data_IF_364982937013
#
_entry.id   IF_364982937013
#
_cell.length_a   1.000
_cell.length_b   1.000
_cell.length_c   1.000
_cell.angle_alpha   90.00
_cell.angle_beta   90.00
_cell.angle_gamma   90.00
#
_symmetry.space_group_name_H-M   'P 1'
#
loop_
_entity.id
_entity.type
_entity.pdbx_description
1 polymer ?
#
# COMPACT_ATOMS: atom_id res chain seq x y z
N UNK A 1 -61.71 -41.75 -0.87
CA UNK A 1 -60.91 -41.74 -1.87
C UNK A 1 -60.46 -40.06 -2.23
N UNK A 2 -59.60 -39.70 -1.04
CA UNK A 2 -59.08 -37.91 -2.20
C UNK A 2 -57.80 -38.41 -3.11
N UNK A 3 -57.73 -38.10 -4.24
CA UNK A 3 -56.58 -37.91 -5.18
C UNK A 3 -55.67 -37.51 -4.94
N UNK A 4 -54.66 -38.09 -5.55
CA UNK A 4 -52.63 -37.33 -4.83
C UNK A 4 -52.87 -36.34 -5.75
N UNK A 5 -52.42 -34.75 -5.33
CA UNK A 5 -51.45 -33.72 -5.33
C UNK A 5 -50.51 -33.72 -4.59
N UNK A 6 -49.41 -34.25 -4.33
CA UNK A 6 -48.23 -33.61 -3.03
C UNK A 6 -46.73 -34.04 -3.57
N UNK A 7 -46.57 -34.39 -4.80
CA UNK A 7 -45.16 -35.04 -5.10
C UNK A 7 -44.65 -33.51 -5.64
N UNK A 8 -44.96 -32.45 -6.01
CA UNK A 8 -44.52 -31.67 -7.04
C UNK A 8 -43.91 -30.49 -6.16
N UNK A 9 -44.70 -30.32 -5.40
CA UNK A 9 -44.76 -28.90 -4.55
C UNK A 9 -43.34 -29.04 -3.37
N UNK A 10 -43.38 -30.47 -3.02
CA UNK A 10 -42.32 -30.75 -1.82
C UNK A 10 -41.18 -31.08 -2.63
N UNK A 11 -41.10 -31.89 -3.96
CA UNK A 11 -40.05 -31.73 -4.72
C UNK A 11 -39.12 -30.01 -4.78
N UNK A 12 -39.94 -29.42 -5.64
CA UNK A 12 -39.73 -28.32 -5.36
C UNK A 12 -38.56 -27.13 -4.18
N UNK A 13 -39.44 -27.72 -3.26
CA UNK A 13 -38.84 -27.12 -1.71
C UNK A 13 -38.04 -27.85 -1.54
N UNK A 14 -37.80 -28.83 -1.77
CA UNK A 14 -36.33 -29.84 -1.38
C UNK A 14 -35.13 -29.13 -2.35
N UNK A 15 -35.49 -29.00 -3.73
CA UNK A 15 -34.67 -28.41 -4.51
C UNK A 15 -34.65 -27.27 -4.16
N UNK A 16 -35.13 -26.52 -4.05
CA UNK A 16 -34.88 -24.71 -3.44
C UNK A 16 -34.29 -24.78 -2.28
N UNK A 17 -34.85 -25.54 -0.79
CA UNK A 17 -33.48 -26.43 -0.04
C UNK A 17 -32.36 -27.01 0.02
N UNK A 18 -32.40 -27.44 -1.45
CA UNK A 18 -30.73 -27.88 -2.04
C UNK A 18 -30.07 -26.98 -2.28
N UNK A 19 -30.61 -26.07 -3.47
CA UNK A 19 -29.97 -24.91 -4.02
C UNK A 19 -29.67 -24.18 -3.03
N UNK A 20 -30.35 -23.62 -2.08
CA UNK A 20 -29.51 -22.57 -0.87
C UNK A 20 -28.64 -23.39 -0.05
N UNK A 21 -28.75 -24.90 0.15
CA UNK A 21 -27.57 -25.77 0.53
C UNK A 21 -26.72 -25.27 0.04
N UNK A 22 -26.47 -25.44 -1.15
CA UNK A 22 -25.13 -25.59 -2.05
C UNK A 22 -24.86 -24.01 -2.29
N UNK A 23 -26.30 -23.01 -2.46
CA UNK A 23 -25.41 -21.29 -2.46
C UNK A 23 -25.10 -21.09 -1.12
N UNK A 24 -25.48 -21.49 -0.25
CA UNK A 24 -24.84 -21.21 1.28
C UNK A 24 -23.55 -21.64 1.58
N UNK A 25 -23.27 -23.35 1.20
CA UNK A 25 -22.09 -24.20 1.28
C UNK A 25 -20.51 -23.27 -0.31
N UNK A 26 -20.81 -22.49 -0.78
CA UNK A 26 -20.17 -21.94 -1.96
C UNK A 26 -20.35 -20.59 -1.37
N UNK A 27 -20.91 -19.92 -0.08
CA UNK A 27 -19.73 -18.89 0.75
C UNK A 27 -19.42 -19.59 1.67
N UNK A 28 -17.80 -20.07 0.88
CA UNK A 28 -16.70 -20.23 2.03
C UNK A 28 -16.65 -18.81 3.34
N UNK A 29 -17.64 -19.05 4.19
CA UNK A 29 -17.47 -18.41 5.18
C UNK A 29 -15.96 -18.33 5.57
N UNK A 30 -15.08 -17.41 4.95
CA UNK A 30 -13.65 -17.07 5.39
C UNK A 30 -14.06 -16.66 7.03
N UNK A 31 -13.84 -17.69 8.12
CA UNK A 31 -14.09 -17.05 9.62
C UNK A 31 -12.47 -15.96 9.55
N UNK A 32 -12.80 -14.92 9.47
CA UNK A 32 -11.51 -13.77 9.83
C UNK A 32 -11.18 -14.31 11.04
N UNK A 33 -10.06 -14.94 11.09
CA UNK A 33 -9.36 -14.86 12.68
C UNK A 33 -9.06 -13.52 13.23
N UNK A 34 -10.17 -13.69 14.15
CA UNK A 34 -10.24 -12.20 14.41
C UNK A 34 -8.69 -12.66 15.57
N UNK A 35 -7.01 -12.23 15.20
CA UNK A 35 -6.10 -12.21 16.06
C UNK A 35 -7.14 -10.99 16.90
N UNK A 36 -7.27 -10.94 18.02
CA UNK A 36 -7.59 -10.30 19.12
C UNK A 36 -6.45 -9.58 18.75
N UNK A 37 -6.84 -7.54 18.46
CA UNK A 37 -5.39 -6.60 19.46
C UNK A 37 -5.05 -7.31 20.06
N UNK A 38 -3.86 -7.43 20.26
CA UNK A 38 -2.95 -8.46 21.11
C UNK A 38 -3.00 -6.78 22.08
N UNK A 39 -2.97 -6.89 23.00
CA UNK A 39 -2.89 -5.71 24.38
C UNK A 39 -1.62 -4.96 24.02
N UNK A 40 -1.27 -3.88 23.87
CA UNK A 40 -0.52 -3.23 23.13
C UNK A 40 0.55 -3.34 21.71
N UNK A 41 -0.06 -3.87 20.77
CA UNK A 41 0.29 -3.73 19.71
C UNK A 41 -0.38 -2.43 19.26
N UNK A 42 0.79 -1.59 17.97
CA UNK A 42 0.59 -1.02 17.62
C UNK A 42 -0.40 -0.69 15.99
N UNK A 43 -1.63 -0.14 16.20
CA UNK A 43 -2.51 -0.77 14.67
C UNK A 43 -2.14 -0.14 13.30
N UNK A 44 -1.23 0.53 13.08
CA UNK A 44 -0.48 1.71 12.56
C UNK A 44 0.50 1.32 11.86
N UNK A 45 1.92 0.37 12.50
CA UNK A 45 2.65 0.10 12.31
C UNK A 45 3.04 -1.27 12.36
N UNK A 46 3.66 -1.85 11.11
CA UNK A 46 4.19 -3.05 11.02
C UNK A 46 5.30 -3.36 10.25
N UNK A 47 5.77 -3.98 11.73
CA UNK A 47 7.53 -4.23 11.55
C UNK A 47 7.83 -5.36 10.80
N UNK A 48 9.37 -4.94 10.49
CA UNK A 48 9.81 -5.84 9.16
C UNK A 48 9.64 -7.17 10.02
N UNK A 49 9.89 -7.22 10.82
CA UNK A 49 10.04 -8.98 11.70
C UNK A 49 8.63 -9.72 11.56
N UNK A 50 7.63 -8.74 11.15
CA UNK A 50 6.20 -9.19 11.16
C UNK A 50 5.80 -9.41 9.49
N UNK A 51 6.41 -9.25 8.88
CA UNK A 51 6.40 -9.76 7.39
C UNK A 51 6.55 -11.18 7.45
N UNK A 52 5.47 -11.65 6.69
CA UNK A 52 5.24 -13.03 5.78
C UNK A 52 6.43 -13.35 4.54
N UNK A 53 7.81 -14.50 4.61
CA UNK A 53 8.31 -14.71 3.95
C UNK A 53 7.38 -15.79 2.51
N UNK A 54 6.55 -15.07 1.26
CA UNK A 54 6.10 -15.38 0.49
C UNK A 54 6.29 -16.70 -0.48
N UNK A 55 7.19 -16.41 -0.57
CA UNK A 55 8.45 -17.10 -1.68
C UNK A 55 10.26 -16.82 -1.25
N UNK A 56 10.95 -17.40 -1.07
CA UNK A 56 12.12 -17.80 -0.87
C UNK A 56 13.00 -18.48 -1.64
N UNK A 57 13.83 -18.48 -2.55
CA UNK A 57 14.41 -19.24 -3.21
C UNK A 57 16.42 -18.81 -2.60
N UNK A 58 17.70 -19.76 -3.15
CA UNK A 58 18.75 -18.97 -3.07
C UNK A 58 18.67 -17.55 -4.04
N UNK A 59 18.16 -17.20 -4.92
CA UNK A 59 18.44 -16.39 -6.18
C UNK A 59 17.41 -15.39 -5.72
N UNK A 60 16.48 -15.20 -4.38
CA UNK A 60 16.04 -14.13 -4.79
C UNK A 60 14.32 -14.38 -3.42
N UNK A 61 14.09 -13.49 -3.00
CA UNK A 61 12.66 -13.72 -2.35
C UNK A 61 11.67 -12.74 -2.06
N UNK A 62 10.53 -12.92 -2.11
CA UNK A 62 9.58 -11.89 -1.57
C UNK A 62 9.07 -12.05 -0.26
N UNK A 63 8.52 -10.96 0.43
CA UNK A 63 8.33 -11.05 1.84
C UNK A 63 6.89 -9.95 2.08
N UNK A 64 5.74 -9.80 2.23
CA UNK A 64 4.89 -9.60 2.19
C UNK A 64 4.67 -9.33 3.55
N UNK A 65 3.88 -8.04 3.68
CA UNK A 65 3.54 -7.06 5.18
C UNK A 65 2.45 -7.99 5.45
N UNK A 66 2.03 -8.07 6.78
CA UNK A 66 0.33 -8.90 7.18
C UNK A 66 -0.61 -8.12 6.68
N UNK A 67 -1.92 -8.81 5.88
CA UNK A 67 -2.78 -8.07 5.32
C UNK A 67 -3.52 -7.12 6.51
N UNK A 68 -3.70 -5.66 5.63
CA UNK A 68 -4.27 -4.68 6.44
C UNK A 68 -5.56 -5.13 7.18
N UNK A 69 -6.58 -5.91 6.48
CA UNK A 69 -7.64 -6.39 6.54
C UNK A 69 -7.81 -7.59 7.75
N UNK A 70 -6.60 -7.85 8.15
CA UNK A 70 -6.39 -9.15 9.38
C UNK A 70 -5.42 -8.45 10.47
N UNK A 71 -4.89 -7.24 10.29
CA UNK A 71 -4.18 -6.93 11.36
C UNK A 71 -4.72 -5.82 12.02
N UNK A 72 -5.94 -4.96 11.44
CA UNK A 72 -6.69 -4.16 12.49
C UNK A 72 -7.65 -3.42 11.53
N UNK A 73 -8.85 -3.23 12.15
CA UNK A 73 -9.85 -2.66 12.07
C UNK A 73 -9.51 -1.27 11.79
N UNK A 74 -8.65 -0.62 11.96
CA UNK A 74 -8.43 0.83 12.02
C UNK A 74 -7.60 1.08 10.21
N UNK A 75 -7.36 0.19 9.84
CA UNK A 75 -6.51 0.58 8.59
C UNK A 75 -7.38 -0.28 7.28
N UNK A 76 -8.71 -0.93 7.68
CA UNK A 76 -9.40 -1.68 6.68
C UNK A 76 -9.99 -0.61 5.61
N UNK A 77 -9.64 0.48 5.37
CA UNK A 77 -9.37 0.97 3.99
C UNK A 77 -8.56 0.62 2.67
N UNK A 78 -7.66 -0.32 3.35
CA UNK A 78 -6.62 -0.78 2.66
C UNK A 78 -6.49 -2.76 2.25
N UNK A 79 -8.24 -2.88 2.50
CA UNK A 79 -8.22 -4.49 2.78
C UNK A 79 -8.04 -4.87 1.33
N UNK A 80 -8.05 -4.24 0.36
CA UNK A 80 -7.78 -4.53 -1.30
C UNK A 80 -6.47 -4.12 -1.54
N UNK A 81 -5.43 -3.90 -0.77
CA UNK A 81 -4.09 -3.53 -0.91
C UNK A 81 -3.28 -4.76 -0.24
N UNK A 82 -2.15 -4.76 -0.81
CA UNK A 82 -0.88 -5.84 -0.34
C UNK A 82 0.43 -5.05 -0.63
N UNK A 83 1.04 -5.06 0.54
CA UNK A 83 2.37 -4.61 0.35
C UNK A 83 3.58 -5.41 0.13
N UNK A 84 4.55 -5.95 -0.74
CA UNK A 84 5.54 -6.68 -0.56
C UNK A 84 6.71 -5.90 -0.93
N UNK A 85 7.86 -6.72 -0.42
CA UNK A 85 9.46 -6.26 -0.31
C UNK A 85 9.85 -7.22 -1.56
N UNK A 86 10.35 -7.17 -2.73
CA UNK A 86 10.87 -8.27 -3.31
C UNK A 86 12.47 -7.70 -3.73
N UNK A 87 12.89 -9.12 -3.56
CA UNK A 87 14.81 -8.76 -3.27
C UNK A 87 15.11 -10.23 -4.36
N UNK A 88 16.35 -9.53 -5.38
CA UNK A 88 16.60 -10.68 -6.25
C UNK A 88 18.12 -10.28 -6.38
N UNK A 89 18.82 -11.78 -6.26
CA UNK A 89 20.58 -11.50 -6.14
C UNK A 89 20.75 -10.83 -7.12
N UNK A 90 22.16 -10.66 -7.75
CA UNK A 90 22.96 -10.15 -8.30
C UNK A 90 22.66 -11.38 -9.63
N UNK A 91 22.93 -11.33 -11.03
CA UNK A 91 22.71 -12.34 -11.87
C UNK A 91 21.28 -13.25 -12.09
N UNK A 92 20.29 -12.44 -11.69
CA UNK A 92 19.36 -13.83 -11.52
C UNK A 92 18.57 -13.23 -12.35
N UNK A 93 17.41 -14.31 -12.40
CA UNK A 93 15.93 -14.07 -13.10
C UNK A 93 14.71 -15.02 -12.47
N UNK A 94 13.81 -14.28 -12.73
CA UNK A 94 12.59 -14.63 -12.14
C UNK A 94 11.73 -14.68 -13.30
N UNK A 95 11.27 -16.15 -13.63
CA UNK A 95 10.44 -16.60 -14.79
C UNK A 95 9.04 -15.58 -14.98
N UNK A 96 8.73 -16.04 -16.10
CA UNK A 96 7.59 -15.98 -16.84
C UNK A 96 6.27 -16.46 -15.75
N UNK A 97 6.00 -15.11 -15.36
CA UNK A 97 4.19 -14.73 -14.61
C UNK A 97 3.72 -13.85 -14.69
N UNK A 98 2.17 -14.54 -14.04
CA UNK A 98 1.03 -13.30 -14.16
C UNK A 98 0.73 -13.26 -12.92
N UNK A 99 -0.49 -12.08 -12.01
CA UNK A 99 -0.87 -12.15 -11.50
C UNK A 99 -2.67 -11.93 -11.59
N UNK A 100 -3.29 -11.77 -10.74
CA UNK A 100 -4.78 -11.00 -10.57
C UNK A 100 -4.40 -9.43 -10.23
N UNK A 101 -3.57 -8.88 -9.51
CA UNK A 101 -3.60 -7.75 -9.26
C UNK A 101 -2.89 -6.53 -9.95
N UNK A 102 -3.00 -5.82 -9.47
CA UNK A 102 -2.41 -3.97 -10.26
C UNK A 102 -1.04 -4.21 -9.35
N UNK A 103 -0.13 -3.86 -9.80
CA UNK A 103 1.56 -3.64 -9.20
C UNK A 103 1.55 -2.09 -9.58
N UNK A 104 1.80 -1.51 -8.34
CA UNK A 104 2.94 -0.06 -8.27
C UNK A 104 3.85 -0.63 -7.94
N UNK A 105 5.07 -0.48 -8.58
CA UNK A 105 6.48 -1.59 -7.88
C UNK A 105 7.57 0.22 -8.03
N UNK A 106 8.47 0.25 -7.11
CA UNK A 106 9.44 1.01 -7.06
C UNK A 106 10.30 0.74 -7.11
N UNK A 107 11.60 0.93 -7.71
CA UNK A 107 13.22 0.58 -7.75
C UNK A 107 13.56 0.95 -6.10
N UNK A 108 13.50 0.28 -5.23
CA UNK A 108 14.63 0.98 -4.18
C UNK A 108 15.83 0.83 -4.37
N UNK A 109 16.43 -0.28 -4.68
CA UNK A 109 18.05 -0.57 -5.25
C UNK A 109 18.24 -1.11 -6.71
N UNK A 110 19.31 -1.16 -6.77
CA UNK A 110 19.68 -1.67 -8.08
C UNK A 110 18.68 -1.49 -9.57
N UNK A 111 19.30 -2.36 -9.85
CA UNK A 111 18.82 -2.02 -11.68
C UNK A 111 18.27 -3.71 -12.35
N UNK A 112 17.16 -3.25 -13.36
CA UNK A 112 17.12 -4.44 -13.85
C UNK A 112 16.54 -4.59 -15.29
N UNK A 113 16.03 -5.34 -16.19
CA UNK A 113 15.44 -5.49 -17.25
C UNK A 113 14.20 -5.85 -17.13
N UNK A 114 12.98 -5.61 -17.26
CA UNK A 114 11.53 -6.08 -17.37
C UNK A 114 11.43 -6.20 -18.45
N UNK A 115 10.53 -7.42 -18.66
CA UNK A 115 9.56 -7.88 -20.07
C UNK A 115 8.16 -8.09 -19.46
N UNK A 116 7.32 -7.52 -20.11
CA UNK A 116 5.71 -7.10 -19.70
C UNK A 116 5.03 -7.50 -21.31
N UNK A 117 3.94 -8.49 -20.85
CA UNK A 117 3.10 -8.56 -22.57
C UNK A 117 1.65 -8.66 -21.48
N UNK A 118 1.11 -7.73 -22.60
CA UNK A 118 -0.39 -7.49 -22.23
C UNK A 118 -1.04 -7.17 -23.25
N UNK A 119 -2.50 -7.60 -23.63
CA UNK A 119 -3.09 -7.87 -24.75
C UNK A 119 -2.52 -7.48 -26.38
N UNK A 120 -1.43 -8.50 -26.63
CA UNK A 120 -0.59 -8.80 -27.80
C UNK A 120 0.60 -7.84 -27.56
N UNK A 121 0.47 -6.97 -26.64
CA UNK A 121 1.53 -6.60 -26.56
C UNK A 121 3.05 -7.00 -26.31
N UNK A 122 4.26 -6.89 -26.70
CA UNK A 122 5.72 -6.75 -25.45
C UNK A 122 6.21 -5.77 -25.44
N UNK A 123 6.43 -5.37 -24.07
CA UNK A 123 7.27 -4.12 -24.05
C UNK A 123 8.73 -4.71 -22.92
N UNK A 124 9.71 -4.12 -23.18
CA UNK A 124 10.42 -4.46 -21.97
C UNK A 124 11.26 -3.14 -22.09
N UNK A 125 11.70 -2.79 -20.61
CA UNK A 125 11.80 -1.71 -19.97
C UNK A 125 13.56 -1.96 -19.41
N UNK A 126 14.48 -1.32 -19.09
CA UNK A 126 15.32 -1.23 -18.25
C UNK A 126 14.99 0.13 -17.14
N UNK A 127 14.78 -0.68 -15.58
CA UNK A 127 14.82 0.01 -14.31
C UNK A 127 16.14 0.23 -13.86
N UNK A 128 16.05 1.58 -13.07
CA UNK A 128 16.87 1.94 -12.40
C UNK A 128 16.63 2.30 -11.09
N UNK A 129 17.33 2.73 -10.29
CA UNK A 129 16.66 2.74 -8.64
C UNK A 129 15.98 4.35 -9.08
N UNK A 130 15.05 4.59 -8.43
CA UNK A 130 14.03 5.67 -8.16
C UNK A 130 12.73 5.46 -9.25
N UNK A 131 13.27 4.38 -10.35
CA UNK A 131 11.51 3.72 -10.89
C UNK A 131 10.50 3.44 -10.48
N UNK A 132 9.39 4.20 -10.51
CA UNK A 132 8.22 3.59 -10.90
C UNK A 132 7.78 2.96 -11.91
N UNK A 133 6.87 1.74 -11.98
CA UNK A 133 6.48 1.26 -13.02
C UNK A 133 4.94 0.73 -12.30
N UNK A 134 3.92 0.74 -13.64
CA UNK A 134 2.68 0.49 -13.23
C UNK A 134 2.27 -1.13 -13.94
N UNK A 135 2.20 -2.06 -13.44
CA UNK A 135 1.78 -3.57 -14.41
C UNK A 135 0.36 -3.83 -14.06
N UNK A 136 -0.27 -3.76 -14.90
CA UNK A 136 -1.34 -4.17 -15.09
C UNK A 136 -2.27 -5.42 -14.62
N UNK A 137 -2.88 -5.97 -14.11
CA UNK A 137 -3.47 -7.31 -13.75
C UNK A 137 -3.28 -8.30 -14.91
N UNK A 138 -2.94 -9.44 -14.66
CA UNK A 138 -3.24 -10.33 -16.00
C UNK A 138 -2.04 -9.90 -16.63
N UNK A 139 -1.39 -9.11 -16.78
CA UNK A 139 0.59 -8.23 -17.89
C UNK A 139 1.11 -9.72 -17.44
N UNK A 140 1.89 -10.38 -18.13
CA UNK A 140 2.81 -11.75 -18.28
C UNK A 140 4.29 -10.48 -17.83
N UNK A 141 4.69 -11.38 -16.99
CA UNK A 141 5.99 -10.12 -16.32
C UNK A 141 7.41 -11.25 -16.57
N UNK A 142 8.49 -11.14 -16.88
CA UNK A 142 9.88 -11.74 -16.39
C UNK A 142 10.59 -10.89 -15.66
N UNK A 143 11.75 -10.72 -14.97
CA UNK A 143 12.54 -9.88 -14.23
C UNK A 143 14.15 -10.24 -14.61
N UNK A 144 14.50 -9.66 -14.93
CA UNK A 144 16.29 -9.93 -15.26
C UNK A 144 16.83 -9.02 -13.64
N UNK A 145 17.81 -9.30 -13.19
CA UNK A 145 19.01 -8.94 -12.51
C UNK A 145 19.77 -9.41 -13.14
N UNK A 146 20.72 -8.39 -14.14
CA UNK A 146 21.71 -8.40 -14.73
C UNK A 146 22.95 -7.48 -14.00
N UNK A 147 22.82 -6.83 -12.92
CA UNK A 147 24.04 -6.73 -12.66
C UNK A 147 24.71 -8.09 -11.57
N UNK A 148 26.46 -7.56 -11.40
CA UNK A 148 27.00 -8.64 -11.43
C UNK A 148 26.90 -8.61 -9.56
N UNK A 149 27.20 -7.26 -9.27
CA UNK A 149 27.17 -7.05 -7.72
C UNK A 149 26.62 -6.65 -7.08
N UNK A 150 25.48 -5.34 -7.54
CA UNK A 150 23.84 -5.02 -6.70
C UNK A 150 22.51 -6.18 -6.80
N UNK A 151 22.17 -6.50 -5.82
CA UNK A 151 21.38 -6.85 -5.64
C UNK A 151 20.05 -5.77 -5.76
N UNK A 152 18.71 -6.14 -6.53
CA UNK A 152 17.65 -5.30 -7.32
C UNK A 152 16.47 -5.50 -5.59
N UNK A 153 15.98 -4.39 -5.12
CA UNK A 153 15.36 -4.46 -4.33
C UNK A 153 13.95 -3.45 -4.62
N UNK A 154 12.85 -4.08 -4.70
CA UNK A 154 11.82 -3.44 -5.16
C UNK A 154 11.28 -3.37 -3.92
N UNK A 155 10.21 -2.43 -3.90
CA UNK A 155 9.06 -2.24 -2.89
C UNK A 155 7.28 -2.35 -3.87
N UNK A 156 6.59 -3.36 -3.83
CA UNK A 156 5.35 -2.74 -4.39
C UNK A 156 4.42 -2.91 -3.86
N UNK A 157 3.36 -2.05 -4.23
CA UNK A 157 2.08 -1.72 -3.50
C UNK A 157 1.01 -2.87 -4.48
N UNK A 158 0.56 -3.89 -4.72
CA UNK A 158 -0.53 -4.13 -5.24
C UNK A 158 -1.73 -4.00 -4.78
N UNK A 159 -2.66 -4.21 -5.79
CA UNK A 159 -3.95 -3.86 -5.44
C UNK A 159 -5.01 -5.22 -6.09
N UNK A 160 -6.00 -5.92 -5.34
CA UNK A 160 -6.54 -6.83 -5.94
C UNK A 160 -8.16 -6.21 -5.45
N UNK A 161 -9.37 -5.88 -6.38
CA UNK A 161 -10.42 -5.78 -5.85
C UNK A 161 -11.17 -6.78 -5.67
N UNK A 162 -10.75 -8.36 -5.67
CA UNK A 162 -11.70 -9.48 -4.87
C UNK A 162 -10.66 -10.05 -3.98
N UNK A 163 -10.25 -9.76 -2.77
CA UNK A 163 -9.31 -9.49 -1.91
C UNK A 163 -9.75 -11.33 -0.86
N UNK A 164 -10.71 -11.50 -1.21
CA UNK A 164 -11.59 -12.67 -0.22
C UNK A 164 -11.72 -13.85 -1.03
N UNK A 165 -10.93 -14.31 -1.90
CA UNK A 165 -11.21 -15.37 -2.74
C UNK A 165 -9.57 -15.99 -2.55
N UNK A 166 -8.47 -15.20 -1.98
CA UNK A 166 -7.08 -15.46 -1.29
C UNK A 166 -6.79 -14.67 -0.12
N UNK A 167 -5.89 -15.34 0.49
CA UNK A 167 -5.28 -14.60 1.47
C UNK A 167 -4.24 -13.52 1.32
N UNK A 168 -3.43 -14.26 0.22
CA UNK A 168 -2.81 -13.19 -0.60
C UNK A 168 -2.63 -13.21 -2.03
N UNK A 169 -2.74 -11.92 -2.82
CA UNK A 169 -2.48 -12.30 -4.23
C UNK A 169 -2.15 -13.87 -4.92
N UNK A 170 -2.55 -14.51 -5.58
CA UNK A 170 -1.58 -15.62 -6.32
C UNK A 170 -0.60 -15.34 -7.87
N UNK A 171 0.41 -15.30 -7.87
CA UNK A 171 1.10 -15.73 -8.85
C UNK A 171 1.18 -16.86 -10.07
N UNK A 172 0.57 -16.57 -11.21
CA UNK A 172 -0.13 -17.79 -12.20
C UNK A 172 1.48 -18.01 -12.82
N UNK A 173 1.50 -19.14 -12.72
CA UNK A 173 3.59 -19.61 -14.20
C UNK A 173 2.61 -20.60 -14.88
N UNK A 174 2.45 -19.73 -16.27
CA UNK A 174 1.84 -20.46 -17.54
C UNK A 174 2.47 -21.82 -17.88
N UNK A 175 4.14 -22.32 -17.86
CA UNK A 175 4.43 -23.84 -17.78
C UNK A 175 4.05 -24.82 -16.93
N UNK A 176 4.04 -24.08 -15.61
CA UNK A 176 3.13 -25.18 -14.56
C UNK A 176 1.55 -25.49 -14.31
N UNK A 177 0.77 -24.27 -15.53
CA UNK A 177 -0.30 -24.49 -15.93
C UNK A 177 -0.84 -25.30 -17.65
N UNK A 178 0.30 -25.61 -18.06
CA UNK A 178 0.52 -26.03 -19.22
C UNK A 178 0.60 -27.73 -19.11
N UNK A 179 1.84 -27.73 -18.01
CA UNK A 179 1.82 -28.98 -17.39
C UNK A 179 0.67 -30.01 -16.83
N UNK A 180 -0.63 -29.03 -16.32
CA UNK A 180 -1.46 -29.73 -16.15
C UNK A 180 -2.71 -30.24 -16.85
N UNK A 181 -2.39 -29.58 -18.28
CA UNK A 181 -3.57 -30.48 -19.14
C UNK A 181 -3.07 -31.33 -19.91
N UNK A 182 -4.29 -32.66 -20.57
CA UNK A 182 -4.12 -33.67 -20.83
C UNK A 182 -3.51 -33.89 -22.18
N UNK A 183 -2.28 -34.65 -22.28
CA UNK A 183 -1.58 -34.99 -23.34
C UNK A 183 -1.79 -34.53 -24.66
N UNK A 184 -3.15 -35.22 -24.97
CA UNK A 184 -3.81 -34.88 -26.18
C UNK A 184 -4.39 -33.33 -26.53
N UNK A 185 -4.87 -33.02 -25.20
CA UNK A 185 -5.13 -31.65 -25.52
C UNK A 185 -3.41 -30.66 -25.77
N UNK A 186 -2.60 -30.81 -25.64
CA UNK A 186 -1.31 -30.49 -25.68
C UNK A 186 -1.09 -30.91 -26.99
N UNK A 187 -0.71 -31.99 -27.43
CA UNK A 187 -0.82 -32.44 -28.45
C UNK A 187 -1.74 -32.19 -29.49
N UNK A 188 -2.77 -31.91 -29.50
CA UNK A 188 -3.61 -31.31 -30.76
C UNK A 188 -3.14 -29.61 -31.06
N UNK A 189 -3.02 -28.79 -29.58
CA UNK A 189 -2.78 -27.68 -29.70
C UNK A 189 -1.10 -26.92 -30.10
N UNK A 190 -0.32 -27.98 -29.54
CA UNK A 190 1.36 -27.46 -30.54
C UNK A 190 1.56 -28.30 -31.45
N UNK A 191 0.21 -29.23 -32.10
CA UNK A 191 0.70 -29.66 -33.09
C UNK A 191 2.10 -30.63 -33.15
N UNK A 192 2.59 -30.68 -31.95
CA UNK A 192 3.49 -31.70 -31.29
C UNK A 192 3.63 -32.55 -31.04
N UNK A 193 4.40 -33.96 -30.98
CA UNK A 193 4.48 -35.34 -30.45
C UNK A 193 4.34 -35.30 -29.10
N UNK A 194 3.51 -35.60 -28.09
CA UNK A 194 3.25 -35.71 -26.66
C UNK A 194 4.42 -35.73 -26.12
N UNK A 195 5.30 -36.20 -26.54
CA UNK A 195 6.75 -36.96 -25.85
C UNK A 195 7.71 -36.17 -26.27
N UNK A 196 7.66 -34.86 -27.21
CA UNK A 196 8.69 -34.23 -27.38
C UNK A 196 8.37 -32.90 -26.31
N UNK A 197 7.15 -32.41 -26.23
CA UNK A 197 6.36 -31.17 -25.48
C UNK A 197 6.98 -31.88 -23.78
N UNK A 198 6.62 -33.13 -23.57
CA UNK A 198 6.92 -33.62 -22.03
C UNK A 198 8.45 -33.43 -22.02
N UNK A 199 9.19 -33.66 -23.02
CA UNK A 199 10.67 -33.44 -22.69
C UNK A 199 11.21 -32.21 -23.17
N UNK A 200 9.95 -31.37 -23.54
CA UNK A 200 10.68 -29.88 -23.10
C UNK A 200 10.38 -29.02 -22.07
N UNK A 201 9.14 -29.42 -21.36
CA UNK A 201 8.60 -29.21 -19.68
C UNK A 201 9.93 -29.79 -19.03
N UNK A 202 10.09 -31.33 -19.12
CA UNK A 202 10.75 -31.74 -17.81
C UNK A 202 12.29 -31.30 -17.97
N UNK A 203 12.90 -30.51 -19.24
CA UNK A 203 14.29 -29.56 -19.16
C UNK A 203 13.65 -28.07 -18.16
N UNK A 204 12.73 -27.59 -18.22
CA UNK A 204 12.86 -26.39 -17.26
C UNK A 204 12.81 -26.26 -15.98
N UNK A 205 13.51 -25.01 -15.59
CA UNK A 205 13.75 -24.95 -14.31
C UNK A 205 12.73 -24.64 -13.50
N UNK A 206 12.17 -25.21 -12.66
CA UNK A 206 10.69 -24.66 -12.04
C UNK A 206 10.89 -23.44 -10.96
N UNK A 207 12.11 -23.35 -10.65
CA UNK A 207 12.23 -22.33 -9.65
C UNK A 207 12.05 -20.78 -9.90
N UNK A 208 10.96 -19.97 -8.86
CA UNK A 208 10.56 -18.82 -9.55
C UNK A 208 11.94 -18.17 -9.84
N UNK A 209 12.95 -17.83 -8.60
CA UNK A 209 13.84 -17.47 -9.22
C UNK A 209 15.02 -17.80 -9.22
N UNK A 210 16.31 -18.11 -10.27
CA UNK A 210 16.96 -18.72 -10.63
C UNK A 210 18.66 -17.92 -10.93
N UNK A 211 19.65 -18.26 -10.82
CA UNK A 211 20.59 -17.92 -11.24
C UNK A 211 20.68 -17.72 -12.69
N UNK A 212 21.36 -17.00 -13.13
CA UNK A 212 21.64 -17.02 -14.77
C UNK A 212 23.30 -16.93 -15.32
N UNK A 213 23.82 -18.47 -15.65
CA UNK A 213 25.12 -18.23 -16.42
C UNK A 213 25.25 -17.55 -16.98
N UNK A 214 26.81 -16.89 -17.32
CA UNK A 214 27.63 -15.88 -18.08
C UNK A 214 26.75 -16.05 -19.40
N UNK A 215 26.46 -17.19 -20.35
CA UNK A 215 26.08 -17.76 -21.09
C UNK A 215 24.70 -16.81 -21.65
N UNK A 216 23.83 -17.75 -20.92
CA UNK A 216 22.35 -17.20 -20.17
C UNK A 216 22.49 -16.14 -20.66
N UNK A 217 22.84 -14.74 -19.65
CA UNK A 217 22.86 -13.45 -19.62
C UNK A 217 23.80 -12.98 -20.70
N UNK A 218 24.15 -13.21 -21.49
CA UNK A 218 24.65 -12.61 -22.91
C UNK A 218 23.83 -12.93 -23.32
N UNK A 219 22.95 -13.44 -23.70
CA UNK A 219 21.74 -14.36 -24.95
C UNK A 219 20.46 -13.41 -24.73
N UNK A 220 20.37 -13.10 -23.03
CA UNK A 220 18.99 -12.85 -22.90
C UNK A 220 19.31 -11.06 -23.09
N UNK A 221 20.13 -10.70 -22.59
CA UNK A 221 20.77 -9.11 -22.30
C UNK A 221 21.12 -8.64 -23.98
N UNK A 222 21.24 -9.31 -25.21
CA UNK A 222 22.06 -9.21 -26.47
C UNK A 222 20.68 -9.66 -27.66
N UNK A 223 19.76 -9.80 -27.03
CA UNK A 223 18.61 -9.89 -27.85
C UNK A 223 18.35 -8.91 -28.68
N UNK A 224 18.17 -8.84 -29.98
CA UNK A 224 17.33 -7.74 -30.38
C UNK A 224 15.98 -7.68 -30.48
N UNK A 225 15.52 -6.40 -29.92
CA UNK A 225 14.34 -6.11 -29.56
C UNK A 225 13.39 -6.16 -31.03
N UNK A 226 13.61 -5.85 -32.12
CA UNK A 226 13.03 -6.55 -33.48
C UNK A 226 12.36 -7.93 -33.45
N UNK A 227 12.82 -8.69 -32.65
CA UNK A 227 12.50 -10.19 -33.33
C UNK A 227 11.25 -10.48 -31.94
N UNK A 228 10.95 -9.10 -31.11
CA UNK A 228 9.64 -9.18 -30.59
C UNK A 228 8.54 -9.12 -31.61
N UNK A 229 7.89 -10.36 -32.19
CA UNK A 229 6.85 -10.44 -33.24
C UNK A 229 5.63 -9.23 -32.39
N UNK A 230 5.49 -8.11 -32.89
CA UNK A 230 4.25 -7.31 -32.77
C UNK A 230 3.43 -7.82 -33.91
N UNK A 231 2.43 -9.20 -33.93
CA UNK A 231 1.88 -9.78 -34.56
C UNK A 231 0.51 -9.11 -35.68
N UNK A 232 0.40 -7.62 -35.05
CA UNK A 232 -0.20 -6.62 -35.87
C UNK A 232 -0.03 -5.64 -36.82
N UNK A 233 -0.08 -5.62 -37.91
CA UNK A 233 0.43 -4.60 -39.09
C UNK A 233 0.25 -3.56 -39.05
N UNK A 234 -0.53 -2.46 -37.81
CA UNK A 234 -0.75 -1.65 -38.03
C UNK A 234 -0.89 -0.93 -36.29
N UNK A 235 0.41 -0.10 -35.96
CA UNK A 235 0.42 0.77 -34.79
C UNK A 235 -0.12 1.68 -34.74
N UNK A 236 -1.86 1.21 -34.10
CA UNK A 236 -2.58 2.66 -34.07
C UNK A 236 -2.32 3.63 -32.84
N UNK A 237 -2.34 4.73 -33.31
CA UNK A 237 -2.13 6.07 -32.70
C UNK A 237 -2.73 6.20 -30.97
N UNK A 238 -3.78 5.40 -30.82
CA UNK A 238 -3.86 5.26 -29.71
C UNK A 238 -2.97 4.23 -28.83
N UNK A 239 -2.64 2.77 -29.47
CA UNK A 239 -2.31 2.27 -29.05
C UNK A 239 -0.05 2.60 -28.54
N UNK A 240 0.20 3.75 -29.65
CA UNK A 240 1.69 4.30 -29.08
C UNK A 240 1.54 5.17 -27.96
N UNK A 241 -0.05 5.44 -27.80
CA UNK A 241 0.17 6.51 -26.77
C UNK A 241 0.00 5.90 -25.33
N UNK A 242 -0.79 5.17 -25.28
CA UNK A 242 -1.01 3.98 -24.18
C UNK A 242 0.28 2.91 -23.87
N UNK A 243 1.16 2.75 -24.93
CA UNK A 243 2.81 2.50 -24.87
C UNK A 243 3.82 3.52 -23.94
N UNK A 244 3.27 4.51 -24.34
CA UNK A 244 4.36 5.87 -24.31
C UNK A 244 4.13 6.23 -22.68
N UNK A 245 2.53 6.31 -22.40
CA UNK A 245 2.20 7.01 -20.82
C UNK A 245 2.42 5.61 -20.05
N UNK A 246 2.29 4.57 -20.43
CA UNK A 246 2.92 3.20 -18.99
C UNK A 246 4.62 3.19 -18.92
N UNK A 247 5.63 3.89 -19.51
CA UNK A 247 6.64 3.64 -19.36
C UNK A 247 7.24 4.18 -17.36
N UNK A 248 8.58 3.49 -17.09
CA UNK A 248 9.01 3.77 -16.40
C UNK A 248 9.26 5.58 -15.71
N UNK A 249 8.46 6.13 -15.02
CA UNK A 249 8.95 6.85 -14.21
C UNK A 249 10.12 7.52 -13.31
N UNK A 250 10.99 8.14 -13.65
CA UNK A 250 12.05 7.96 -12.52
C UNK A 250 11.58 9.32 -10.93
N UNK A 251 11.07 8.58 -9.90
CA UNK A 251 10.54 9.34 -9.50
C UNK A 251 11.85 10.42 -8.37
N UNK A 252 13.35 9.92 -8.57
CA UNK A 252 14.31 10.50 -8.02
C UNK A 252 14.71 11.86 -8.91
N UNK A 253 14.42 11.49 -10.16
CA UNK A 253 14.58 12.60 -11.13
C UNK A 253 13.38 13.84 -10.91
N UNK A 254 12.91 13.74 -10.28
CA UNK A 254 11.49 15.12 -10.12
C UNK A 254 11.88 16.14 -8.96
N UNK A 255 11.48 17.24 -9.06
CA UNK A 255 11.76 18.48 -8.65
C UNK A 255 11.07 17.74 -6.86
N UNK A 256 11.73 18.62 -6.22
CA UNK A 256 11.07 18.70 -4.69
C UNK A 256 9.78 19.56 -4.64
N UNK A 257 8.90 18.75 -4.21
CA UNK A 257 7.28 19.73 -3.80
C UNK A 257 7.48 20.59 -2.60
N UNK A 258 8.29 19.81 -1.47
CA UNK A 258 9.30 21.06 -0.30
C UNK A 258 10.74 20.76 -0.35
N UNK A 259 11.64 21.34 -0.03
CA UNK A 259 12.92 21.50 0.44
C UNK A 259 13.59 22.61 1.33
N UNK A 260 14.02 22.37 1.87
CA UNK A 260 15.20 23.07 3.03
C UNK A 260 16.09 22.57 3.36
N UNK A 261 17.07 23.33 4.19
CA UNK A 261 17.68 22.40 5.08
C UNK A 261 17.81 21.48 6.32
N UNK A 262 16.61 21.27 6.22
CA UNK A 262 16.13 19.91 7.51
C UNK A 262 15.45 19.01 6.87
N UNK A 263 15.14 18.81 5.38
CA UNK A 263 14.76 17.96 4.81
C UNK A 263 14.28 18.32 3.05
N UNK A 264 13.73 17.06 2.80
CA UNK A 264 13.21 17.14 1.20
C UNK A 264 11.97 16.38 0.79
N UNK A 265 10.51 16.84 0.05
CA UNK A 265 9.72 15.90 0.17
C UNK A 265 9.62 15.73 -1.66
N UNK A 266 9.48 14.32 -2.35
CA UNK A 266 9.26 14.88 -3.30
C UNK A 266 7.78 14.08 -3.56
N UNK A 267 6.72 14.09 -4.78
CA UNK A 267 5.54 13.68 -4.70
C UNK A 267 5.23 13.61 -5.59
N UNK A 268 4.48 12.86 -6.35
CA UNK A 268 3.88 11.84 -8.06
C UNK A 268 3.00 11.65 -7.77
N UNK A 269 2.11 12.30 -8.79
CA UNK A 269 0.83 12.43 -8.91
C UNK A 269 0.29 11.60 -10.25
N UNK A 270 -1.22 11.56 -10.95
CA UNK A 270 -1.70 11.22 -11.94
C UNK A 270 -1.13 12.61 -13.29
N UNK A 271 -0.77 13.42 -12.82
CA UNK A 271 -0.86 14.24 -13.87
C UNK A 271 0.94 14.26 -14.72
N UNK A 272 1.95 13.73 -13.01
CA UNK A 272 3.08 13.60 -13.20
C UNK A 272 3.18 11.55 -14.08
N UNK A 273 2.42 10.98 -13.28
CA UNK A 273 2.44 9.53 -13.94
C UNK A 273 1.29 9.08 -14.17
N UNK A 274 0.54 9.34 -15.45
CA UNK A 274 -0.67 8.84 -15.67
C UNK A 274 -0.99 7.62 -15.04
N UNK A 275 -0.17 6.37 -15.27
CA UNK A 275 -1.02 5.30 -14.42
C UNK A 275 -1.37 5.22 -13.16
N UNK A 276 -1.01 6.48 -12.08
CA UNK A 276 -1.69 6.54 -10.84
C UNK A 276 -3.02 7.15 -11.37
N UNK A 277 -3.92 7.46 -12.09
CA UNK A 277 -4.76 7.87 -12.41
C UNK A 277 -5.85 6.63 -13.05
N UNK A 278 -6.44 6.53 -11.65
CA UNK A 278 -7.49 5.12 -11.37
C UNK A 278 -9.24 5.58 -12.16
N UNK A 279 -9.63 4.58 -12.95
CA UNK A 279 -11.11 5.43 -13.60
C UNK A 279 -12.25 5.13 -12.71
N UNK A 280 -12.21 5.34 -11.32
CA UNK A 280 -12.89 5.41 -10.62
C UNK A 280 -12.59 6.07 -9.22
N UNK A 281 -13.12 7.36 -9.08
CA UNK A 281 -12.49 8.42 -7.77
C UNK A 281 -12.21 7.29 -6.86
N UNK A 282 -12.40 6.20 -6.31
CA UNK A 282 -11.80 5.71 -4.85
C UNK A 282 -10.77 4.65 -4.93
N UNK A 283 -9.64 5.08 -5.69
CA UNK A 283 -8.43 4.18 -6.29
C UNK A 283 -7.46 5.26 -6.75
N UNK A 284 -7.16 6.19 -6.99
CA UNK A 284 -6.29 7.06 -7.56
C UNK A 284 -5.03 7.31 -6.42
N UNK A 285 -3.89 6.89 -6.88
CA UNK A 285 -2.88 6.93 -6.33
C UNK A 285 -1.86 8.14 -6.78
N UNK A 286 -0.81 8.02 -5.48
CA UNK A 286 0.16 8.61 -5.43
C UNK A 286 1.53 8.20 -4.59
N UNK A 287 3.12 8.85 -5.40
CA UNK A 287 3.86 8.29 -4.52
C UNK A 287 4.44 9.50 -3.78
N UNK A 288 5.21 9.03 -2.77
CA UNK A 288 6.16 10.48 -2.69
C UNK A 288 7.58 9.56 -1.58
N UNK A 289 8.63 10.43 -1.93
CA UNK A 289 9.84 10.42 -0.98
C UNK A 289 9.89 10.92 -0.32
N UNK A 290 10.19 11.16 1.21
CA UNK A 290 10.85 12.35 2.41
C UNK A 290 12.38 11.65 2.30
N UNK A 291 12.81 12.98 2.70
CA UNK A 291 13.94 13.00 3.74
C UNK A 291 13.73 13.77 4.56
N UNK A 292 14.34 13.34 5.82
CA UNK A 292 14.82 14.10 7.03
C UNK A 292 16.19 14.19 7.72
N UNK A 293 16.58 15.19 7.92
CA UNK A 293 17.74 15.60 8.03
C UNK A 293 18.24 14.96 9.62
N UNK A 294 19.32 14.21 10.07
CA UNK A 294 19.53 13.74 11.45
C UNK A 294 18.63 15.10 12.08
N UNK A 295 18.02 14.39 13.55
CA UNK A 295 17.41 15.62 14.61
C UNK A 295 16.52 16.43 13.78
N UNK A 296 15.92 16.34 13.08
CA UNK A 296 14.54 17.32 12.68
C UNK A 296 13.53 16.42 12.39
N UNK A 297 12.69 16.92 12.54
CA UNK A 297 11.62 16.73 12.61
C UNK A 297 10.44 17.26 10.80
N UNK A 298 9.20 17.05 10.66
CA UNK A 298 8.37 17.32 9.97
C UNK A 298 7.24 18.36 10.90
N UNK A 299 6.93 19.66 11.31
CA UNK A 299 6.01 19.91 11.27
C UNK A 299 4.66 19.11 11.40
N UNK A 300 3.56 18.99 12.46
CA UNK A 300 2.09 18.33 12.20
C UNK A 300 1.53 18.62 11.22
N UNK A 301 0.82 17.49 10.24
CA UNK A 301 0.37 17.90 9.10
C UNK A 301 -0.45 16.71 9.24
N UNK A 302 -1.83 16.66 8.43
CA UNK A 302 -2.18 15.22 7.87
C UNK A 302 -3.09 15.63 6.59
N UNK A 303 -3.60 14.48 5.66
CA UNK A 303 -3.73 14.13 4.47
C UNK A 303 -5.63 14.41 4.62
N UNK A 304 -6.28 15.20 3.45
CA UNK A 304 -7.62 15.13 3.72
C UNK A 304 -8.17 14.45 3.16
N UNK A 305 -7.90 12.96 2.01
CA UNK A 305 -8.62 12.33 1.59
C UNK A 305 -7.26 11.11 1.11
N UNK A 306 -6.45 11.15 1.87
CA UNK A 306 -5.59 10.15 1.41
C UNK A 306 -5.33 9.20 2.44
N UNK A 307 -5.12 8.03 2.50
CA UNK A 307 -4.60 6.76 3.13
C UNK A 307 -3.25 6.74 2.61
N UNK A 308 -2.17 6.47 3.43
CA UNK A 308 -0.38 7.01 3.41
C UNK A 308 -0.18 5.37 3.73
N UNK A 309 0.38 4.60 3.37
CA UNK A 309 1.42 3.52 3.37
C UNK A 309 2.69 4.03 3.24
N UNK A 310 3.29 3.73 4.56
CA UNK A 310 4.88 4.41 4.35
C UNK A 310 6.02 3.13 4.73
N UNK A 311 6.99 3.53 3.85
CA UNK A 311 8.20 2.42 3.87
C UNK A 311 9.07 2.92 4.49
N UNK A 312 9.30 3.26 5.39
CA UNK A 312 11.11 3.10 6.04
C UNK A 312 12.20 2.42 5.34
N UNK A 313 12.63 2.89 4.67
CA UNK A 313 13.82 2.71 3.54
C UNK A 313 15.30 3.28 4.11
N UNK A 314 15.84 4.25 4.85
CA UNK A 314 16.65 4.69 5.64
C UNK A 314 16.95 4.94 6.75
N UNK A 315 17.66 4.78 8.02
CA UNK A 315 17.97 5.54 8.92
C UNK A 315 16.53 5.54 10.08
N UNK A 316 17.33 5.40 11.50
CA UNK A 316 16.03 5.29 12.65
C UNK A 316 15.05 6.69 12.78
N UNK A 317 14.07 6.66 13.04
CA UNK A 317 12.85 7.47 13.35
C UNK A 317 11.97 7.37 14.29
N UNK A 318 11.25 8.38 14.27
CA UNK A 318 9.92 8.42 15.46
C UNK A 318 8.93 8.76 14.41
N UNK A 319 7.63 7.67 14.80
CA UNK A 319 6.06 8.58 14.27
C UNK A 319 5.93 8.72 15.59
N UNK A 320 4.96 9.90 15.76
CA UNK A 320 3.77 10.25 16.59
C UNK A 320 2.98 10.81 15.87
N UNK A 321 1.46 10.27 15.85
CA UNK A 321 0.33 10.27 15.34
C UNK A 321 -0.82 10.50 16.36
N UNK A 322 -1.83 11.06 15.97
CA UNK A 322 -3.30 11.47 16.72
C UNK A 322 -4.44 11.52 16.33
N UNK A 323 -4.63 9.70 16.57
CA UNK A 323 -6.17 9.10 15.82
C UNK A 323 -7.24 9.73 16.46
N UNK A 324 -8.01 10.09 15.76
CA UNK A 324 -9.52 10.79 16.81
C UNK A 324 -10.09 9.10 17.68
N UNK A 325 -10.29 9.58 18.75
CA UNK A 325 -10.60 8.52 19.62
C UNK A 325 -12.00 8.39 19.40
N UNK A 326 -12.50 6.90 19.90
CA UNK A 326 -14.47 7.08 19.79
C UNK A 326 -14.63 8.01 20.53
N UNK A 327 -16.43 8.00 20.27
CA UNK A 327 -17.19 8.94 21.17
C UNK A 327 -17.07 8.28 22.75
N UNK A 328 -16.23 9.69 23.59
CA UNK A 328 -16.51 9.58 25.23
C UNK A 328 -18.07 10.10 25.17
N UNK A 329 -19.01 9.92 25.01
CA UNK A 329 -20.27 10.14 26.34
C UNK A 329 -19.55 10.59 27.54
N UNK A 330 -19.38 11.61 27.75
CA UNK A 330 -18.85 11.83 29.42
C UNK A 330 -19.97 11.04 30.06
N UNK A 331 -19.38 9.83 31.29
CA UNK A 331 -20.59 9.99 31.96
C UNK A 331 -20.68 10.38 33.11
N UNK A 332 -20.30 11.83 32.55
CA UNK A 332 -21.08 13.37 34.13
C UNK A 332 -22.27 13.05 34.41
N UNK A 333 -23.03 12.32 33.56
CA UNK A 333 -24.81 12.22 33.83
C UNK A 333 -25.28 10.56 34.26
N UNK A 334 -24.29 9.75 35.15
CA UNK A 334 -24.87 9.32 36.35
C UNK A 334 -24.30 9.73 37.78
N UNK A 335 -24.80 10.27 37.70
CA UNK A 335 -24.94 10.85 39.51
C UNK A 335 -25.76 10.23 39.77
N UNK A 336 -25.19 9.51 41.22
CA UNK A 336 -25.59 8.32 41.98
C UNK A 336 -27.03 8.95 42.81
N UNK A 337 -28.26 8.55 42.26
CA UNK A 337 -29.22 8.97 43.34
C UNK A 337 -29.18 8.73 45.06
N UNK A 338 -29.47 10.06 45.23
CA UNK A 338 -29.49 9.58 46.86
C UNK A 338 -30.94 9.54 46.65
N UNK A 339 -31.93 8.77 46.67
CA UNK A 339 -33.24 8.92 47.20
C UNK A 339 -33.60 10.36 48.43
N UNK A 340 -33.91 11.10 48.28
CA UNK A 340 -34.51 12.02 49.35
C UNK A 340 -36.41 11.45 49.37
N UNK A 341 -36.38 11.36 50.74
CA UNK A 341 -37.88 11.26 50.91
C UNK A 341 -39.16 12.44 51.40
N UNK A 342 -38.63 13.53 49.97
CA UNK A 342 -39.61 14.86 49.79
C UNK A 342 -39.29 14.69 48.24
N UNK A 343 -40.91 14.48 47.75
CA UNK A 343 -41.03 14.38 45.98
C UNK A 343 -41.81 15.43 45.54
N UNK A 344 -40.75 16.30 45.46
CA UNK A 344 -40.02 17.30 44.94
C UNK A 344 -39.29 16.77 43.56
N UNK A 345 -40.30 16.39 42.44
CA UNK A 345 -39.55 16.26 41.24
C UNK A 345 -39.31 17.33 40.49
N UNK A 346 -37.41 17.89 40.65
CA UNK A 346 -37.06 18.78 40.62
C UNK A 346 -36.33 18.74 38.81
N UNK A 347 -37.40 18.67 37.64
CA UNK A 347 -37.14 18.16 36.11
C UNK A 347 -35.53 18.61 35.94
N UNK A 348 -34.67 18.03 36.11
CA UNK A 348 -33.59 18.08 35.92
C UNK A 348 -33.38 18.51 34.15
N UNK A 349 -32.45 19.14 33.95
CA UNK A 349 -32.23 19.81 32.42
C UNK A 349 -31.73 18.88 32.25
N UNK A 350 -32.06 18.07 31.33
CA UNK A 350 -30.88 16.77 30.54
C UNK A 350 -30.28 18.01 29.68
N UNK A 351 -29.18 18.06 30.39
CA UNK A 351 -27.60 18.98 30.03
C UNK A 351 -27.08 18.03 28.33
N UNK A 352 -27.76 18.86 27.48
CA UNK A 352 -26.99 18.56 25.91
C UNK A 352 -26.06 17.73 26.41
N UNK A 353 -25.37 16.79 26.15
CA UNK A 353 -24.35 16.05 26.21
C UNK A 353 -23.44 16.69 25.01
N UNK A 354 -21.99 17.65 25.44
CA UNK A 354 -20.97 18.05 25.20
C UNK A 354 -20.59 16.92 24.01
N UNK A 355 -20.65 17.27 22.88
CA UNK A 355 -19.84 16.80 21.58
C UNK A 355 -18.45 16.62 21.96
N UNK A 356 -17.60 16.24 22.59
CA UNK A 356 -16.28 16.04 22.87
C UNK A 356 -15.52 15.24 22.05
N UNK A 357 -14.68 15.48 21.23
CA UNK A 357 -13.78 14.66 20.22
C UNK A 357 -12.50 14.14 21.07
N UNK A 358 -12.53 13.22 20.93
CA UNK A 358 -11.01 13.12 22.28
C UNK A 358 -9.85 12.26 20.69
N UNK A 359 -8.72 12.43 21.21
CA UNK A 359 -7.66 12.31 20.35
C UNK A 359 -6.91 11.05 21.68
N UNK A 360 -6.18 10.43 20.67
CA UNK A 360 -5.48 9.39 21.45
C UNK A 360 -3.60 9.76 20.84
N UNK A 361 -2.87 9.86 21.76
CA UNK A 361 -1.40 9.70 21.29
C UNK A 361 -1.02 8.24 20.89
N UNK A 362 -0.23 8.24 19.91
CA UNK A 362 0.49 7.25 19.09
C UNK A 362 1.78 6.94 18.73
N UNK A 363 2.56 6.60 19.30
CA UNK A 363 3.99 6.53 19.02
C UNK A 363 5.01 5.18 19.07
N UNK A 364 5.69 5.22 18.00
CA UNK A 364 6.53 4.09 17.40
C UNK A 364 7.94 4.56 17.20
N UNK A 365 8.53 3.80 17.27
CA UNK A 365 10.30 4.17 16.75
C UNK A 365 9.94 3.43 15.30
N UNK A 366 10.95 4.05 14.50
CA UNK A 366 11.06 3.25 13.37
C UNK A 366 12.34 2.85 13.02
N UNK A 367 11.99 1.58 11.95
CA UNK A 367 13.63 1.19 11.43
C UNK A 367 13.39 0.67 10.41
N UNK A 368 14.32 1.03 9.46
CA UNK A 368 14.31 0.16 8.20
C UNK A 368 13.46 -0.96 7.89
N UNK A 369 13.07 -1.39 6.94
CA UNK A 369 11.61 -2.34 6.40
C UNK A 369 10.56 -1.85 7.08
N UNK A 370 10.30 -1.59 8.33
CA UNK A 370 9.17 -1.29 8.81
C UNK A 370 8.08 -0.27 7.82
N UNK A 371 7.15 -0.40 7.92
CA UNK A 371 5.98 0.19 7.39
C UNK A 371 4.98 0.90 8.46
N UNK A 372 4.73 2.14 8.03
CA UNK A 372 3.77 2.55 8.92
C UNK A 372 2.38 3.21 7.89
N UNK A 373 1.29 3.22 8.79
CA UNK A 373 -0.01 3.55 7.60
C UNK A 373 0.10 5.03 8.71
N UNK A 374 -0.69 6.02 7.73
CA UNK A 374 -1.47 7.08 8.35
C UNK A 374 -2.76 7.54 7.80
N UNK A 375 -3.68 7.26 8.15
CA UNK A 375 -5.32 7.40 7.73
C UNK A 375 -5.75 8.60 7.28
N UNK A 376 -6.54 9.01 6.79
CA UNK A 376 -6.57 10.95 6.39
C UNK A 376 -7.42 11.21 7.98
N UNK A 377 -6.90 12.70 7.33
CA UNK A 377 -7.29 13.25 9.09
C UNK A 377 -6.65 13.21 9.63
N UNK A 378 -5.79 12.39 10.22
CA UNK A 378 -4.82 11.89 11.52
C UNK A 378 -3.61 12.64 11.52
N UNK A 379 -3.44 13.69 12.21
CA UNK A 379 -2.00 14.42 12.09
C UNK A 379 -1.24 13.87 12.52
N UNK A 380 0.13 14.45 12.72
CA UNK A 380 1.03 13.21 12.02
C UNK A 380 2.34 13.95 12.18
N UNK A 381 3.33 13.70 12.68
CA UNK A 381 4.76 14.25 12.66
C UNK A 381 5.79 12.89 12.79
N UNK A 382 6.73 12.82 12.18
CA UNK A 382 8.15 12.23 11.89
C UNK A 382 9.56 12.87 12.12
N UNK A 383 9.78 11.84 12.70
CA UNK A 383 11.39 12.51 13.43
C UNK A 383 12.76 12.23 13.23
N UNK A 384 13.40 12.48 12.32
CA UNK A 384 14.88 11.24 12.16
C UNK A 384 15.53 11.25 13.54
N UNK A 385 16.14 10.26 13.63
CA UNK A 385 16.97 10.28 15.38
C UNK A 385 18.50 11.11 15.16
N UNK A 386 19.10 9.61 15.01
CA UNK A 386 20.82 9.77 15.25
C UNK A 386 21.16 10.21 13.59
N UNK A 387 20.36 9.40 12.30
CA UNK A 387 20.40 9.80 11.42
C UNK A 387 19.79 10.02 9.99
N UNK A 388 20.11 10.31 9.50
CA UNK A 388 19.15 10.95 8.83
C UNK A 388 17.62 9.84 8.19
N UNK A 389 16.69 9.81 7.91
CA UNK A 389 15.36 9.56 7.89
C UNK A 389 15.07 9.80 6.49
N UNK A 390 15.09 8.69 5.72
CA UNK A 390 13.53 8.44 4.66
C UNK A 390 13.09 7.28 4.93
N UNK A 391 11.70 7.56 3.99
CA UNK A 391 10.67 6.99 3.64
C UNK A 391 10.17 6.94 2.53
N UNK A 392 9.37 6.39 1.50
CA UNK A 392 8.85 5.87 0.20
C UNK A 392 7.47 5.96 0.56
N UNK A 393 6.22 6.51 0.47
CA UNK A 393 4.93 6.74 0.81
C UNK A 393 4.18 6.28 -0.15
N UNK A 394 2.77 5.13 0.02
CA UNK A 394 2.26 5.13 -1.36
C UNK A 394 0.75 6.12 -0.90
N UNK A 395 0.25 6.80 -1.49
CA UNK A 395 -0.80 7.32 -1.53
C UNK A 395 -2.18 6.27 -2.06
N UNK A 396 -3.29 6.16 -1.38
CA UNK A 396 -4.34 5.54 -1.75
C UNK A 396 -5.28 6.70 -1.76
N UNK A 397 -6.30 6.62 -2.27
CA UNK A 397 -7.13 7.91 -2.99
C UNK A 397 -6.53 9.16 -2.69
N UNK A 398 -5.68 9.30 -3.42
CA UNK A 398 -5.07 10.74 -3.98
C UNK A 398 -5.58 12.14 -4.53
N UNK A 399 -6.46 11.37 -5.55
CA UNK A 399 -7.05 12.22 -6.06
C UNK A 399 -8.00 13.44 -5.24
N UNK A 400 -7.55 14.60 -5.20
CA UNK A 400 -8.23 16.25 -4.53
C UNK A 400 -7.43 16.22 -2.86
N UNK A 401 -6.44 15.02 -2.76
CA UNK A 401 -5.75 15.12 -1.52
C UNK A 401 -5.07 16.28 -1.49
N UNK A 402 -5.23 17.10 0.14
CA UNK A 402 -4.47 17.82 0.34
C UNK A 402 -3.53 17.81 1.27
N UNK A 403 -2.45 18.00 1.44
CA UNK A 403 -1.26 17.90 2.85
C UNK A 403 -1.81 19.29 3.61
N UNK A 404 -2.12 19.09 4.46
CA UNK A 404 -2.39 20.57 5.16
C UNK A 404 -1.35 20.46 6.85
N UNK A 405 -0.64 21.90 6.76
CA UNK A 405 0.09 21.73 7.63
C UNK A 405 -0.65 22.24 8.83
N UNK A 406 -0.30 22.38 10.07
CA UNK A 406 -0.85 22.63 11.40
C UNK A 406 0.37 23.71 11.64
N UNK A 407 1.33 23.80 11.52
CA UNK A 407 2.55 24.57 11.93
C UNK A 407 3.17 25.21 10.81
N UNK A 408 4.77 25.93 11.32
CA UNK A 408 5.38 26.18 9.91
C UNK A 408 4.62 27.36 8.99
N UNK A 409 5.68 27.41 8.17
CA UNK A 409 5.34 28.85 7.59
C UNK A 409 4.65 28.65 6.26
N UNK A 410 3.69 27.16 5.94
CA UNK A 410 2.96 26.65 5.21
C UNK A 410 1.64 26.43 6.02
N UNK A 411 1.94 26.42 7.43
CA UNK A 411 0.51 26.75 8.16
C UNK A 411 -0.62 27.32 7.97
N UNK A 412 -1.87 26.48 7.44
CA UNK A 412 -3.34 26.89 7.48
C UNK A 412 -4.00 27.43 8.55
N UNK A 413 -3.01 27.48 9.92
CA UNK A 413 -3.37 28.60 10.84
C UNK A 413 -3.12 29.90 11.11
N UNK A 414 -2.00 30.41 9.60
CA UNK A 414 -1.90 31.59 9.10
C UNK A 414 -2.61 32.03 7.81
N UNK A 415 -3.90 30.87 7.40
CA UNK A 415 -4.33 31.46 6.35
C UNK A 415 -5.69 31.70 6.97
N UNK A 416 -6.01 31.51 8.18
CA UNK A 416 -7.64 31.75 9.17
C UNK A 416 -7.21 33.46 10.00
N UNK A 417 -8.23 33.76 9.46
CA UNK A 417 -8.52 35.16 10.44
C UNK A 417 -7.95 35.45 11.94
N UNK A 418 -7.16 36.63 12.10
CA UNK A 418 -6.21 36.47 13.36
C UNK A 418 -7.28 36.15 14.50
N UNK A 419 -8.49 37.15 14.37
CA UNK A 419 -9.30 37.44 15.55
C UNK A 419 -10.13 36.39 15.69
N UNK A 420 -10.03 35.99 15.13
CA UNK A 420 -11.06 34.52 14.99
C UNK A 420 -10.48 33.55 15.71
N UNK A 421 -9.11 32.98 15.14
CA UNK A 421 -8.18 32.24 16.06
C UNK A 421 -8.21 32.60 17.58
N UNK A 422 -7.64 34.16 17.45
CA UNK A 422 -7.78 34.43 18.64
C UNK A 422 -9.13 34.44 20.11
N UNK A 423 -10.16 34.69 19.48
CA UNK A 423 -11.25 34.10 19.83
C UNK A 423 -11.14 32.95 20.56
N UNK A 424 -10.89 32.07 19.61
CA UNK A 424 -11.23 30.31 19.93
C UNK A 424 -10.28 30.22 20.71
N UNK A 425 -9.08 30.57 20.58
CA UNK A 425 -7.81 29.88 21.82
C UNK A 425 -7.81 30.64 23.11
N UNK A 426 -8.80 31.42 22.94
CA UNK A 426 -9.13 32.89 24.37
C UNK A 426 -7.75 33.50 24.40
N UNK A 427 -7.16 34.22 23.68
CA UNK A 427 -5.72 34.77 23.82
C UNK A 427 -6.15 35.92 23.09
N UNK A 428 -4.96 37.00 23.03
CA UNK A 428 -4.96 38.34 22.46
C UNK A 428 -4.40 38.47 21.07
N UNK A 429 -5.01 38.75 20.32
CA UNK A 429 -4.42 38.67 18.65
C UNK A 429 -3.29 39.23 18.42
N UNK A 430 -2.28 40.08 19.01
CA UNK A 430 -0.98 39.83 19.05
C UNK A 430 -0.47 39.12 19.85
N UNK A 431 -0.10 37.61 20.51
CA UNK A 431 0.36 36.65 20.81
C UNK A 431 -0.35 35.76 20.33
N UNK A 432 -1.51 35.53 19.58
CA UNK A 432 -1.78 34.86 18.21
C UNK A 432 -0.90 34.91 17.49
N UNK A 433 -0.59 35.80 16.43
CA UNK A 433 0.34 36.70 16.23
C UNK A 433 1.39 36.23 15.91
N UNK A 434 1.79 36.34 16.76
CA UNK A 434 3.38 36.00 17.58
C UNK A 434 3.80 34.46 17.50
N UNK A 435 2.71 33.74 18.05
CA UNK A 435 2.78 32.43 17.62
C UNK A 435 2.41 31.30 16.63
N UNK A 436 1.64 31.93 15.79
CA UNK A 436 1.57 31.24 14.45
C UNK A 436 2.90 31.90 13.71
N UNK A 437 3.24 32.64 13.86
CA UNK A 437 4.11 33.83 12.59
C UNK A 437 5.75 33.17 13.48
N UNK A 438 6.20 32.70 14.13
CA UNK A 438 7.21 32.12 15.41
C UNK A 438 8.28 31.61 14.22
N UNK A 439 7.36 30.69 13.40
CA UNK A 439 8.44 29.58 12.55
C UNK A 439 8.27 29.70 11.36
N UNK A 440 9.73 29.94 10.58
CA UNK A 440 9.82 30.76 9.70
C UNK A 440 9.62 29.80 8.25
N UNK A 441 10.16 28.46 8.89
CA UNK A 441 10.37 27.47 7.54
C UNK A 441 9.04 26.83 7.94
N UNK A 442 9.08 26.28 6.16
CA UNK A 442 7.78 25.06 6.08
C UNK A 442 8.16 23.65 6.14
N UNK A 443 6.98 22.84 6.45
CA UNK A 443 7.59 21.59 6.51
C UNK A 443 8.35 20.97 7.29
N UNK A 444 9.42 21.10 7.02
CA UNK A 444 10.98 20.30 8.14
C UNK A 444 11.35 21.71 8.88
N UNK A 445 11.31 21.69 9.94
CA UNK A 445 11.91 21.99 10.94
C UNK A 445 12.89 21.35 11.79
N UNK A 446 14.04 22.48 12.63
CA UNK A 446 14.91 21.73 14.01
C UNK A 446 13.85 21.07 14.80
N UNK A 447 13.95 20.17 15.08
CA UNK A 447 14.32 18.83 15.67
C UNK A 447 14.26 19.63 17.27
N UNK A 448 13.50 18.94 18.54
CA UNK A 448 13.70 18.94 20.07
C UNK A 448 15.58 19.46 19.71
N UNK A 449 16.22 20.25 20.73
CA UNK A 449 17.43 20.34 21.64
C UNK A 449 17.58 19.06 22.11
N UNK A 450 18.19 18.24 22.37
CA UNK A 450 18.43 16.76 23.22
C UNK A 450 18.66 17.20 24.27
N UNK A 451 17.18 16.42 25.10
CA UNK A 451 17.86 15.54 26.70
C UNK A 451 18.01 14.66 26.44
N UNK A 452 19.13 14.01 27.03
CA UNK A 452 19.82 12.68 26.75
C UNK A 452 18.02 11.51 27.23
N UNK A 453 17.86 10.65 26.67
CA UNK A 453 17.35 9.91 27.49
C UNK A 453 15.37 10.24 27.83
N UNK A 454 15.19 10.64 27.06
CA UNK A 454 13.13 10.39 27.92
C UNK A 454 12.34 10.90 26.43
N UNK A 455 12.53 9.55 25.89
CA UNK A 455 11.03 8.78 25.77
C UNK A 455 11.35 7.68 26.76
N UNK A 456 11.32 7.93 28.10
CA UNK A 456 11.24 7.26 28.88
C UNK A 456 9.53 6.66 28.79
N UNK A 457 9.65 5.21 28.39
CA UNK A 457 8.55 4.02 28.70
C UNK A 457 7.97 4.48 30.04
N UNK A 458 7.03 4.66 30.22
CA UNK A 458 6.07 4.27 31.12
C UNK A 458 5.12 3.26 30.32
#
# INVERSE_FOLDING_TARGET
MANGRFPLLYLVLVLVGFVCAIRCNEVDHYKVHRHGEEEGRNPYVFKEEEQERRLATDAGEIRAVPLFREFSTLVRDLENYELNFFHMKPDAFMRHHYSGADHLSFVLQGKARIQCVRKEKSMEENLDRGNLLFIPRGSMLSIVNNDPREELIMVNLLYNPNPYRQRHHESFYPVDMLNAFRRESLEAAFKVRSEDIERMFSRQDQRVFRFLSREEREKIMGRDDSQLSSFWPLKTRKGEAEEEHNKPFNLEKKDAKYSNKNGKYMEVDSEDYRPLKRQEDRNSMGVGYTRIEPGKITVPYWHSHAFTICVVVRGPGMLQMHPRGGKQQTEAAKGKGEENQNGNARRREEGEGEFRVSYRRVESELRVGDVFVMPAGHASVQMASSERLEFLTFFVNFDRDSGNFLAGNNSVLKQLREEQLAADFGVERKEMQRMIGSQDKAVFVDGPRGSRSLWSIV
#
